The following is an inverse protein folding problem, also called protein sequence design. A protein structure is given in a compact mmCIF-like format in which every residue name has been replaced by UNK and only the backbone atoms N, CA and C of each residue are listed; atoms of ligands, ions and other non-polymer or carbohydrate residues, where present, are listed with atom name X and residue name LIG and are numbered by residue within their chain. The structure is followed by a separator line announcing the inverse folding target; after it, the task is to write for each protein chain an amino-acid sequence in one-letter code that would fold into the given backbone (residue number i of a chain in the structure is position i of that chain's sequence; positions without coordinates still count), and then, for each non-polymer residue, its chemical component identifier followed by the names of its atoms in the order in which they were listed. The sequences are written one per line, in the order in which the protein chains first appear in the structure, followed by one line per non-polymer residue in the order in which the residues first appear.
data_IF_947851986849
#
_entry.id   IF_947851986849
#
_cell.length_a   1.000
_cell.length_b   1.000
_cell.length_c   1.000
_cell.angle_alpha   90.00
_cell.angle_beta   90.00
_cell.angle_gamma   90.00
#
_symmetry.space_group_name_H-M   'P 1'
#
loop_
_entity.id
_entity.type
_entity.pdbx_description
1 polymer ?
#
# COMPACT_ATOMS: atom_id res chain seq x y z
N UNK A 1 0.98 -3.95 15.82
CA UNK A 1 1.30 -2.59 15.93
C UNK A 1 0.03 -1.69 15.48
N UNK A 2 -0.40 -1.73 14.18
CA UNK A 2 -1.59 -1.09 13.96
C UNK A 2 -2.88 -1.23 14.21
N UNK A 3 -2.97 -2.63 14.64
CA UNK A 3 -4.70 -3.40 15.29
C UNK A 3 -4.52 -3.00 16.61
N UNK A 4 -3.24 -2.35 17.05
CA UNK A 4 -3.15 -1.28 18.39
C UNK A 4 -3.45 -0.43 18.62
N UNK A 5 -3.65 0.38 17.44
CA UNK A 5 -3.49 1.97 17.84
C UNK A 5 -5.04 2.99 17.71
N UNK A 6 -5.01 3.54 19.29
CA UNK A 6 -6.23 4.13 18.92
C UNK A 6 -6.20 5.53 18.37
N UNK A 7 -7.55 6.27 18.63
CA UNK A 7 -7.87 7.53 18.04
C UNK A 7 -6.73 8.50 18.56
N UNK A 8 -6.65 8.36 19.68
CA UNK A 8 -5.80 8.94 20.49
C UNK A 8 -4.17 8.84 20.01
N UNK A 9 -3.89 7.70 19.67
CA UNK A 9 -2.65 7.83 19.07
C UNK A 9 -2.63 8.29 17.76
N UNK A 10 -3.08 8.00 17.22
CA UNK A 10 -3.80 8.87 15.71
C UNK A 10 -3.40 10.39 15.65
N UNK A 11 -3.74 10.76 16.78
CA UNK A 11 -3.69 12.53 16.95
C UNK A 11 -2.42 13.07 17.65
N UNK A 12 -1.77 12.11 18.12
CA UNK A 12 -0.34 12.30 18.16
C UNK A 12 1.05 13.55 17.58
N UNK A 13 0.83 14.52 17.66
CA UNK A 13 2.20 14.71 16.73
C UNK A 13 3.28 14.25 16.29
N UNK A 14 3.50 13.89 15.08
CA UNK A 14 5.01 13.26 15.22
C UNK A 14 5.88 14.39 14.62
N UNK A 15 6.90 14.21 14.68
CA UNK A 15 8.16 15.26 13.85
C UNK A 15 8.96 14.92 13.34
N UNK A 16 9.34 15.12 12.06
CA UNK A 16 10.47 14.58 10.79
C UNK A 16 11.39 15.72 11.26
N UNK A 17 12.36 15.30 11.72
CA UNK A 17 14.07 16.33 12.37
C UNK A 17 14.52 16.04 11.15
N UNK A 18 15.66 16.97 10.89
CA UNK A 18 16.82 16.86 9.78
C UNK A 18 18.14 17.87 10.84
N UNK A 19 18.61 16.86 11.53
CA UNK A 19 19.43 17.77 13.10
C UNK A 19 18.61 18.19 13.42
N UNK A 20 19.00 19.90 13.75
CA UNK A 20 18.62 20.51 14.74
C UNK A 20 17.58 21.46 13.80
N UNK A 21 17.10 20.86 12.80
CA UNK A 21 15.94 21.84 12.07
C UNK A 21 14.44 20.61 11.82
N UNK A 22 13.40 21.62 12.71
CA UNK A 22 11.93 20.64 12.16
C UNK A 22 11.62 21.04 10.77
N UNK A 23 11.58 19.88 10.13
CA UNK A 23 10.87 19.81 8.91
C UNK A 23 9.46 19.55 8.25
N UNK A 24 9.25 18.96 9.95
CA UNK A 24 7.49 18.59 8.85
C UNK A 24 7.39 18.13 10.81
N UNK A 25 5.76 19.10 11.18
CA UNK A 25 5.36 18.58 12.31
C UNK A 25 3.78 18.23 11.63
N UNK A 26 3.13 16.74 11.45
CA UNK A 26 1.55 16.32 11.53
C UNK A 26 1.34 15.40 12.64
N UNK A 27 0.13 15.59 12.49
CA UNK A 27 -0.68 13.76 13.57
C UNK A 27 0.09 12.95 12.55
N UNK A 28 0.27 11.73 13.46
CA UNK A 28 0.30 10.52 13.04
C UNK A 28 -0.32 9.73 11.75
N UNK A 29 -2.17 9.80 12.17
CA UNK A 29 -3.11 9.69 11.36
C UNK A 29 -2.50 10.41 9.90
N UNK A 30 -2.22 11.59 9.94
CA UNK A 30 -1.93 12.70 8.99
C UNK A 30 -0.55 11.74 7.93
N UNK A 31 0.39 11.60 8.62
CA UNK A 31 1.73 10.92 8.06
C UNK A 31 1.11 9.54 7.69
N UNK A 32 0.56 8.78 8.14
CA UNK A 32 0.08 7.26 7.87
C UNK A 32 -0.53 7.54 6.63
N UNK A 33 -1.51 8.74 6.67
CA UNK A 33 -2.93 8.70 5.31
C UNK A 33 -2.01 9.46 4.06
N UNK A 34 -1.10 10.52 4.33
CA UNK A 34 -0.75 11.30 3.15
C UNK A 34 0.94 10.94 2.77
N UNK A 35 1.62 10.30 3.25
CA UNK A 35 2.72 9.94 3.22
C UNK A 35 2.87 8.37 3.00
N UNK A 36 2.90 7.64 4.05
CA UNK A 36 3.19 6.40 4.09
C UNK A 36 2.30 5.66 3.11
N UNK A 37 1.12 5.64 3.56
CA UNK A 37 -0.05 5.12 2.48
C UNK A 37 0.15 5.10 0.74
N UNK A 38 0.10 6.15 0.60
CA UNK A 38 0.51 7.38 -1.03
C UNK A 38 1.50 6.38 -1.48
N UNK A 39 2.87 6.69 -1.04
CA UNK A 39 3.90 6.11 -0.91
C UNK A 39 3.56 4.46 -1.44
N UNK A 40 3.18 3.82 -0.24
CA UNK A 40 3.32 2.66 -0.97
C UNK A 40 2.13 2.11 -2.01
N UNK A 41 0.73 3.14 -2.46
CA UNK A 41 -0.01 2.99 -3.90
C UNK A 41 1.09 3.41 -4.79
N UNK A 42 1.68 4.41 -4.62
CA UNK A 42 2.83 4.65 -5.49
C UNK A 42 3.89 3.21 -6.31
N UNK A 43 4.29 3.25 -5.24
CA UNK A 43 5.45 2.43 -5.66
C UNK A 43 5.03 0.58 -5.63
N UNK A 44 4.10 0.53 -5.71
CA UNK A 44 2.86 -0.73 -6.12
C UNK A 44 2.75 -0.54 -7.50
N UNK A 45 2.68 0.57 -7.93
CA UNK A 45 2.28 1.03 -9.00
C UNK A 45 3.61 0.86 -10.40
N UNK A 46 4.58 1.25 -9.94
CA UNK A 46 5.58 0.46 -10.13
C UNK A 46 6.25 -0.39 -10.57
N UNK A 47 6.21 -1.22 -9.49
CA UNK A 47 6.31 -2.83 -9.58
C UNK A 47 5.86 -3.24 -10.51
N UNK A 48 3.99 -3.00 -10.66
CA UNK A 48 3.13 -3.86 -11.74
C UNK A 48 3.90 -3.23 -13.18
N UNK A 49 4.78 -2.32 -13.08
CA UNK A 49 5.26 -1.92 -14.23
C UNK A 49 6.52 -2.62 -14.67
N UNK A 50 7.48 -2.95 -13.86
CA UNK A 50 8.30 -3.69 -13.58
C UNK A 50 7.93 -5.22 -14.21
N UNK A 51 6.80 -5.91 -13.36
CA UNK A 51 6.83 -7.04 -13.64
C UNK A 51 6.44 -6.81 -14.83
N UNK A 52 5.67 -6.31 -15.94
CA UNK A 52 5.24 -6.75 -16.81
C UNK A 52 6.36 -6.44 -17.78
N UNK A 53 7.44 -5.77 -17.63
CA UNK A 53 8.81 -5.32 -18.15
C UNK A 53 9.35 -7.14 -18.98
N UNK A 54 9.22 -7.95 -17.39
CA UNK A 54 10.02 -8.75 -16.87
C UNK A 54 9.08 -10.14 -17.48
N UNK A 55 7.73 -9.80 -18.35
CA UNK A 55 7.01 -10.96 -18.50
C UNK A 55 6.26 -11.50 -17.43
N UNK A 56 6.70 -11.03 -16.20
CA UNK A 56 5.52 -11.87 -15.48
C UNK A 56 3.86 -11.21 -15.60
N UNK A 57 3.05 -12.50 -14.53
CA UNK A 57 1.83 -11.62 -14.30
C UNK A 57 1.79 -10.49 -13.36
N UNK A 58 1.30 -9.93 -13.99
CA UNK A 58 0.41 -8.60 -13.23
C UNK A 58 -0.67 -8.99 -12.25
N UNK A 59 -0.37 -9.00 -10.84
CA UNK A 59 -1.84 -9.31 -10.49
C UNK A 59 -2.55 -8.14 -10.29
N UNK A 60 -4.09 -8.53 -10.05
CA UNK A 60 -5.40 -7.53 -10.02
C UNK A 60 -5.10 -6.73 -8.93
N UNK A 61 -5.04 -4.80 -8.72
CA UNK A 61 -4.54 -4.18 -7.96
C UNK A 61 -5.67 -3.28 -7.98
N UNK A 62 -6.35 -2.95 -8.88
CA UNK A 62 -7.76 -1.93 -8.29
C UNK A 62 -8.55 -2.54 -9.89
N UNK A 63 -8.73 -3.77 -9.60
CA UNK A 63 -9.20 -4.10 -11.16
C UNK A 63 -8.67 -5.81 -11.43
N UNK A 64 -9.57 -6.52 -11.97
CA UNK A 64 -8.41 -7.52 -13.12
C UNK A 64 -7.29 -6.39 -14.00
N UNK A 65 -6.20 -7.32 -14.02
CA UNK A 65 -5.48 -6.98 -14.59
C UNK A 65 -5.61 -7.70 -16.28
N UNK A 66 -4.72 -7.33 -17.46
CA UNK A 66 -4.89 -7.73 -17.99
C UNK A 66 -3.94 -9.43 -18.30
N UNK A 67 -3.86 -9.90 -17.58
CA UNK A 67 -3.31 -11.23 -16.84
C UNK A 67 -4.55 -12.31 -16.79
N UNK A 68 -5.91 -11.51 -15.90
CA UNK A 68 -6.70 -12.34 -15.45
C UNK A 68 -7.74 -11.88 -16.05
N UNK A 69 -8.83 -13.04 -16.84
CA UNK A 69 -9.40 -13.44 -17.25
C UNK A 69 -10.78 -12.38 -16.70
N UNK A 70 -11.26 -11.56 -16.93
CA UNK A 70 -13.12 -11.52 -15.96
C UNK A 70 -14.05 -12.02 -16.48
N UNK A 71 -13.84 -13.02 -16.98
CA UNK A 71 -15.45 -13.79 -17.27
C UNK A 71 -15.21 -15.42 -17.06
N UNK A 72 -13.70 -15.82 -16.64
CA UNK A 72 -13.50 -16.71 -15.98
C UNK A 72 -14.40 -17.08 -14.20
N UNK A 73 -15.08 -17.78 -14.53
CA UNK A 73 -15.65 -18.16 -13.17
C UNK A 73 -14.76 -18.97 -12.23
N UNK A 74 -14.75 -17.82 -11.09
CA UNK A 74 -13.36 -18.57 -10.15
C UNK A 74 -13.42 -19.84 -9.75
N UNK A 75 -12.55 -21.14 -10.29
CA UNK A 75 -12.85 -22.36 -10.02
C UNK A 75 -12.37 -22.70 -8.96
N UNK A 76 -13.34 -22.48 -7.85
CA UNK A 76 -12.33 -22.92 -6.29
C UNK A 76 -10.77 -23.52 -6.55
N UNK A 77 -9.66 -23.50 -6.17
CA UNK A 77 -9.01 -23.81 -5.84
C UNK A 77 -9.20 -25.14 -4.33
N UNK A 78 -9.49 -25.93 -5.05
CA UNK A 78 -9.58 -27.26 -3.67
C UNK A 78 -8.42 -27.23 -3.29
N UNK A 79 -8.16 -26.81 -2.07
CA UNK A 79 -7.44 -26.92 -0.70
C UNK A 79 -7.62 -28.38 -0.54
N UNK A 80 -6.68 -29.45 -0.75
CA UNK A 80 -6.79 -30.89 -0.50
C UNK A 80 -5.88 -30.55 0.99
N UNK A 81 -6.67 -30.74 1.50
CA UNK A 81 -6.44 -31.16 3.75
C UNK A 81 -4.68 -31.00 3.58
#
# INVERSE_FOLDING_TARGET
MLRTMDDAALAKTWKAVDGDREVFALPVGGLLRSIMLNHWYHHRGQLSVYLRQVGAQVPSIYGPSADENPFLARREASVSV
#
